data_IF_892600211829
#
_entry.id   IF_892600211829
#
_cell.length_a   1.000
_cell.length_b   1.000
_cell.length_c   1.000
_cell.angle_alpha   90.00
_cell.angle_beta   90.00
_cell.angle_gamma   90.00
#
_symmetry.space_group_name_H-M   'P 1'
#
loop_
_entity.id
_entity.type
_entity.pdbx_description
1 polymer ?
#
# COMPACT_ATOMS: atom_id res chain seq x y z
N UNK A 1 -20.41 15.13 1.26
CA UNK A 1 -20.66 13.78 0.54
C UNK A 1 -20.73 13.15 1.65
N UNK A 2 -20.47 12.81 3.04
CA UNK A 2 -20.65 11.62 3.96
C UNK A 2 -22.45 12.64 4.52
N UNK A 3 -22.56 13.49 4.65
CA UNK A 3 -23.51 14.42 5.21
C UNK A 3 -24.52 14.00 3.90
N UNK A 4 -24.60 13.63 2.30
CA UNK A 4 -25.66 13.53 1.62
C UNK A 4 -26.14 12.13 1.38
N UNK A 5 -25.15 11.52 2.29
CA UNK A 5 -25.35 9.68 2.33
C UNK A 5 -26.62 9.79 3.37
N UNK A 6 -25.78 10.92 4.40
CA UNK A 6 -27.07 10.00 5.60
C UNK A 6 -28.30 10.92 5.32
N UNK A 7 -28.55 11.67 4.78
CA UNK A 7 -29.65 12.64 4.20
C UNK A 7 -30.47 11.95 2.61
N UNK A 8 -29.46 10.86 2.25
CA UNK A 8 -30.34 10.29 1.66
C UNK A 8 -30.22 9.13 2.19
N UNK A 9 -30.53 9.15 3.27
CA UNK A 9 -30.74 7.11 3.97
C UNK A 9 -29.90 5.89 3.29
N UNK A 10 -28.37 6.12 2.85
CA UNK A 10 -28.25 5.01 2.11
C UNK A 10 -28.28 3.92 2.89
N UNK A 11 -28.31 3.56 3.92
CA UNK A 11 -28.74 2.54 4.79
C UNK A 11 -29.63 1.61 4.22
N UNK A 12 -30.41 2.59 3.77
CA UNK A 12 -32.12 2.07 3.43
C UNK A 12 -32.47 1.69 1.89
N UNK A 13 -31.37 2.97 1.67
CA UNK A 13 -32.32 3.13 0.18
C UNK A 13 -31.03 3.19 -0.51
N UNK A 14 -30.77 1.93 -0.98
CA UNK A 14 -29.25 0.98 -1.39
C UNK A 14 -29.31 1.81 -2.96
N UNK A 15 -28.30 1.83 -3.47
CA UNK A 15 -28.26 2.48 -4.75
C UNK A 15 -26.14 2.71 -4.84
N UNK A 16 -26.17 2.58 -6.22
CA UNK A 16 -24.58 2.10 -6.84
C UNK A 16 -24.22 3.68 -6.22
N UNK A 17 -24.82 4.57 -6.88
CA UNK A 17 -24.04 5.81 -6.61
C UNK A 17 -23.49 6.06 -4.63
N UNK A 18 -23.80 5.46 -3.93
CA UNK A 18 -23.57 5.20 -2.61
C UNK A 18 -22.54 5.00 -2.27
N UNK A 19 -22.60 3.49 -3.27
CA UNK A 19 -21.27 2.43 -3.58
C UNK A 19 -19.99 3.64 -3.73
N UNK A 20 -20.38 3.96 -4.80
CA UNK A 20 -18.93 4.84 -5.58
C UNK A 20 -19.07 6.23 -4.73
N UNK A 21 -19.31 6.58 -4.90
CA UNK A 21 -19.78 8.01 -3.34
C UNK A 21 -18.77 7.48 -2.06
N UNK A 22 -18.71 6.45 -1.43
CA UNK A 22 -17.94 5.79 -0.56
C UNK A 22 -16.35 5.21 -1.15
N UNK A 23 -16.55 4.73 -2.14
CA UNK A 23 -15.50 4.02 -2.62
C UNK A 23 -14.46 5.13 -3.12
N UNK A 24 -14.82 6.52 -3.37
CA UNK A 24 -14.07 7.42 -4.03
C UNK A 24 -13.36 8.35 -2.77
N UNK A 25 -14.72 8.27 -1.88
CA UNK A 25 -13.77 8.76 -0.16
C UNK A 25 -12.68 8.65 -0.09
N UNK A 26 -12.68 7.45 0.09
CA UNK A 26 -11.01 6.51 0.50
C UNK A 26 -9.89 7.50 -0.04
N UNK A 27 -10.29 8.15 -1.15
CA UNK A 27 -9.21 9.03 -1.94
C UNK A 27 -8.80 9.97 -1.05
N UNK A 28 -9.35 10.58 -0.54
CA UNK A 28 -9.22 11.69 0.61
C UNK A 28 -9.78 12.03 2.26
N UNK A 29 -10.50 10.57 2.56
CA UNK A 29 -10.95 10.60 3.94
C UNK A 29 -9.20 10.02 5.13
N UNK A 30 -8.30 9.87 4.43
CA UNK A 30 -7.18 9.43 5.33
C UNK A 30 -6.39 10.55 5.34
N UNK A 31 -6.50 11.96 4.38
CA UNK A 31 -5.89 12.81 4.62
C UNK A 31 -6.63 13.63 5.69
N UNK A 32 -7.63 13.85 6.00
CA UNK A 32 -8.83 14.15 6.38
C UNK A 32 -8.71 13.77 7.89
N UNK A 33 -7.84 12.69 8.06
CA UNK A 33 -8.02 12.59 9.58
C UNK A 33 -9.25 11.07 9.93
N UNK A 34 -10.08 11.11 8.71
CA UNK A 34 -11.08 10.30 9.18
C UNK A 34 -11.57 8.48 8.56
N UNK A 35 -9.98 8.13 8.48
CA UNK A 35 -9.91 6.68 8.13
C UNK A 35 -10.86 5.39 8.94
N UNK A 36 -11.41 5.78 9.68
CA UNK A 36 -11.54 4.72 10.79
C UNK A 36 -13.45 5.06 10.31
N UNK A 37 -13.74 6.39 10.26
CA UNK A 37 -15.15 6.52 9.39
C UNK A 37 -15.07 5.92 7.92
N UNK A 38 -13.90 6.07 7.24
CA UNK A 38 -14.00 5.11 6.08
C UNK A 38 -14.24 4.12 6.13
N UNK A 39 -12.91 3.25 6.74
CA UNK A 39 -13.03 1.19 6.94
C UNK A 39 -14.72 1.35 7.00
N UNK A 40 -15.44 1.76 8.54
CA UNK A 40 -16.98 1.71 8.42
C UNK A 40 -17.62 1.50 7.35
N UNK A 41 -17.44 2.33 6.16
CA UNK A 41 -18.63 2.71 5.29
C UNK A 41 -18.41 2.14 4.53
N UNK A 42 -16.89 1.91 4.27
CA UNK A 42 -16.67 1.17 3.03
C UNK A 42 -16.92 -0.50 3.53
N UNK A 43 -17.45 -1.32 4.64
CA UNK A 43 -18.08 -2.88 4.67
C UNK A 43 -19.14 -2.03 4.51
N UNK A 44 -19.98 -1.26 4.94
CA UNK A 44 -21.11 -0.87 4.32
C UNK A 44 -21.54 -1.05 3.00
N UNK A 45 -20.83 -0.13 2.34
CA UNK A 45 -20.91 -0.35 1.11
C UNK A 45 -20.48 -1.67 0.13
N UNK A 46 -19.60 -1.99 0.72
CA UNK A 46 -19.81 -3.87 0.66
C UNK A 46 -20.99 -4.97 0.81
N UNK A 47 -21.53 -4.53 1.78
CA UNK A 47 -23.02 -5.13 2.08
C UNK A 47 -24.07 -4.65 1.33
N UNK A 48 -24.01 -3.24 1.11
CA UNK A 48 -24.94 -2.55 -0.10
C UNK A 48 -24.76 -2.96 -1.33
N UNK A 49 -23.29 -3.66 -2.07
CA UNK A 49 -23.15 -3.91 -3.57
C UNK A 49 -23.50 -5.54 -3.42
N UNK A 50 -23.11 -5.87 -2.29
CA UNK A 50 -23.96 -7.85 -2.33
C UNK A 50 -25.67 -7.40 -2.31
N UNK A 51 -26.15 -6.69 -1.66
CA UNK A 51 -27.47 -6.43 -2.20
C UNK A 51 -27.44 -5.94 -3.53
N UNK A 52 -27.01 -5.17 -4.57
CA UNK A 52 -27.58 -4.86 -5.15
C UNK A 52 -26.84 -5.54 -6.34
N UNK A 53 -26.18 -6.54 -6.51
CA UNK A 53 -25.98 -7.93 -7.18
C UNK A 53 -24.47 -7.61 -7.98
N UNK A 54 -23.88 -6.73 -7.38
CA UNK A 54 -22.81 -5.88 -8.08
C UNK A 54 -21.11 -6.81 -7.94
N UNK A 55 -21.31 -8.12 -6.87
CA UNK A 55 -20.52 -8.90 -6.98
C UNK A 55 -20.63 -9.78 -7.69
N UNK A 56 -21.85 -10.32 -8.68
CA UNK A 56 -22.01 -11.59 -9.45
C UNK A 56 -22.44 -10.88 -10.80
N UNK A 57 -21.73 -9.67 -11.43
CA UNK A 57 -21.96 -9.01 -12.69
C UNK A 57 -21.67 -9.77 -13.55
N UNK A 58 -22.73 -10.30 -14.71
CA UNK A 58 -22.14 -11.30 -15.93
C UNK A 58 -21.58 -10.29 -17.44
N UNK A 59 -20.50 -11.42 -17.41
CA UNK A 59 -20.21 -10.78 -18.88
C UNK A 59 -21.06 -10.18 -20.05
N UNK A 60 -21.17 -9.90 -20.82
CA UNK A 60 -21.59 -9.15 -21.96
C UNK A 60 -22.05 -9.91 -22.88
N UNK A 61 -23.03 -9.96 -23.66
CA UNK A 61 -23.67 -10.76 -24.65
C UNK A 61 -21.90 -10.42 -25.45
N UNK A 62 -21.80 -11.29 -26.60
CA UNK A 62 -20.96 -11.33 -27.74
C UNK A 62 -21.77 -10.99 -29.13
N UNK A 63 -23.04 -10.24 -28.77
CA UNK A 63 -23.86 -9.55 -29.84
C UNK A 63 -23.43 -8.18 -29.42
N UNK A 64 -23.40 -7.73 -31.17
CA UNK A 64 -23.28 -6.10 -31.09
C UNK A 64 -24.37 -5.05 -29.95
N UNK A 65 -24.22 -4.41 -29.74
CA UNK A 65 -25.31 -2.93 -29.67
C UNK A 65 -26.08 -2.74 -30.26
N UNK A 66 -26.98 -2.89 -29.93
CA UNK A 66 -27.86 -2.49 -31.63
C UNK A 66 -29.46 -1.54 -31.33
N UNK A 67 -29.66 -1.65 -30.02
CA UNK A 67 -30.41 -0.25 -29.61
C UNK A 67 -29.64 0.80 -28.07
N UNK A 68 -30.69 2.00 -27.67
CA UNK A 68 -30.22 2.35 -26.90
C UNK A 68 -30.04 1.97 -25.16
N UNK A 69 -31.05 1.02 -25.25
CA UNK A 69 -30.99 -0.20 -24.19
C UNK A 69 -29.93 -0.85 -23.93
N UNK A 70 -29.59 -1.66 -24.74
CA UNK A 70 -28.65 -2.19 -24.69
C UNK A 70 -27.28 -1.67 -24.87
N UNK A 71 -27.27 -0.37 -25.23
CA UNK A 71 -25.75 0.34 -24.61
C UNK A 71 -26.02 0.83 -23.46
N UNK A 72 -27.26 1.04 -22.83
CA UNK A 72 -27.31 1.66 -21.32
C UNK A 72 -26.69 0.33 -20.50
N UNK A 73 -27.29 -1.25 -20.88
CA UNK A 73 -27.14 -1.80 -19.56
C UNK A 73 -25.62 -2.35 -19.81
N UNK A 74 -24.77 -2.13 -21.30
CA UNK A 74 -23.37 -2.49 -21.00
C UNK A 74 -22.55 -1.02 -20.06
N UNK A 75 -23.02 -0.16 -20.53
CA UNK A 75 -22.83 0.83 -19.70
C UNK A 75 -22.57 0.56 -17.99
N UNK A 76 -23.97 -0.11 -17.63
CA UNK A 76 -24.35 -0.17 -16.59
C UNK A 76 -23.45 -1.04 -15.86
N UNK A 77 -22.98 -2.03 -16.00
CA UNK A 77 -22.34 -3.64 -16.18
C UNK A 77 -20.88 -3.06 -16.12
N UNK A 78 -20.26 -1.88 -16.88
CA UNK A 78 -18.87 -1.39 -16.67
C UNK A 78 -18.48 -1.17 -15.59
N UNK A 79 -19.73 0.05 -15.27
CA UNK A 79 -19.39 0.94 -13.97
C UNK A 79 -19.23 -0.08 -12.84
N UNK A 80 -20.65 -0.92 -12.84
CA UNK A 80 -20.36 -1.80 -11.63
C UNK A 80 -19.14 -2.65 -11.12
N UNK A 81 -18.80 -3.57 -12.77
CA UNK A 81 -17.29 -3.78 -12.87
C UNK A 81 -16.20 -3.05 -12.60
N UNK A 82 -16.22 -2.26 -12.65
CA UNK A 82 -15.06 -1.03 -12.23
C UNK A 82 -15.30 -0.70 -10.82
N UNK A 83 -16.50 -0.36 -10.12
CA UNK A 83 -16.92 0.01 -8.85
C UNK A 83 -16.17 -1.68 -7.96
N UNK A 84 -16.79 -2.48 -8.82
CA UNK A 84 -16.76 -4.09 -7.98
C UNK A 84 -14.95 -4.05 -7.66
N UNK A 85 -14.23 -3.88 -8.81
CA UNK A 85 -12.78 -3.84 -8.79
C UNK A 85 -11.84 -3.48 -8.33
N UNK A 86 -12.39 -1.87 -7.66
CA UNK A 86 -12.49 -0.61 -7.08
C UNK A 86 -12.35 -1.44 -5.51
N UNK A 87 -13.28 -1.90 -5.25
CA UNK A 87 -13.65 -2.65 -3.83
C UNK A 87 -13.10 -3.72 -3.16
N UNK A 88 -12.38 -4.41 -3.97
CA UNK A 88 -11.67 -5.54 -4.34
C UNK A 88 -10.37 -5.18 -4.17
N UNK A 89 -9.89 -3.84 -4.77
CA UNK A 89 -8.18 -3.29 -4.69
C UNK A 89 -8.42 -2.49 -2.74
N UNK A 90 -9.02 -1.81 -2.61
CA UNK A 90 -9.52 -1.06 -1.05
C UNK A 90 -9.12 -2.05 -0.29
N UNK A 91 -10.10 -3.42 -0.15
CA UNK A 91 -10.07 -4.45 0.98
C UNK A 91 -9.00 -4.93 1.26
N UNK A 92 -8.60 -5.88 0.02
CA UNK A 92 -6.86 -6.60 -0.10
C UNK A 92 -5.53 -5.70 0.58
N UNK A 93 -5.62 -4.71 -0.52
CA UNK A 93 -4.48 -3.42 -0.21
C UNK A 93 -4.71 -3.49 1.24
N UNK A 94 -6.01 -3.32 2.27
CA UNK A 94 -5.69 -2.83 3.52
C UNK A 94 -5.40 -4.68 4.44
N UNK A 95 -5.37 -5.75 4.01
CA UNK A 95 -5.16 -6.80 4.82
C UNK A 95 -3.85 -6.80 5.25
N UNK A 96 -2.72 -6.53 4.98
CA UNK A 96 -1.49 -5.78 5.56
C UNK A 96 -1.55 -5.53 7.01
N UNK A 97 -2.90 -4.48 7.40
CA UNK A 97 -3.02 -3.60 8.23
C UNK A 97 -4.19 -4.35 8.70
N UNK A 98 -4.89 -4.92 8.69
CA UNK A 98 -6.23 -5.73 8.82
C UNK A 98 -6.32 -7.07 9.80
N UNK A 99 -4.64 -7.77 9.12
CA UNK A 99 -4.87 -9.22 9.16
C UNK A 99 -6.56 -10.30 9.03
N UNK A 100 -7.12 -9.44 7.95
CA UNK A 100 -8.41 -9.42 7.66
C UNK A 100 -9.20 -8.79 6.14
N UNK A 101 -9.64 -9.62 5.63
CA UNK A 101 -10.46 -8.98 4.17
C UNK A 101 -11.97 -9.31 4.40
N UNK A 102 -12.90 -8.42 3.74
CA UNK A 102 -14.48 -8.37 3.75
C UNK A 102 -14.68 -9.65 2.28
N UNK A 103 -13.91 -9.24 1.51
CA UNK A 103 -14.54 -9.52 0.00
C UNK A 103 -13.62 -10.82 -0.33
N UNK A 104 -14.12 -12.00 -0.16
CA UNK A 104 -13.36 -13.25 -0.64
C UNK A 104 -13.26 -13.95 -1.64
N UNK A 105 -12.15 -13.67 -2.74
CA UNK A 105 -12.86 -14.67 -4.21
C UNK A 105 -12.99 -15.59 -3.75
N UNK A 106 -13.82 -16.48 -2.68
CA UNK A 106 -14.37 -17.35 -3.24
C UNK A 106 -16.01 -17.19 -3.05
N UNK A 107 -16.25 -15.87 -3.05
CA UNK A 107 -17.71 -15.63 -2.89
C UNK A 107 -18.42 -14.17 -3.76
N UNK A 108 -17.69 -14.22 -5.08
CA UNK A 108 -17.74 -13.46 -6.10
C UNK A 108 -17.81 -13.70 -7.31
N UNK A 109 -18.24 -13.22 -8.72
CA UNK A 109 -17.83 -13.93 -9.88
C UNK A 109 -18.48 -12.93 -10.68
N UNK A 110 -18.14 -11.94 -10.22
CA UNK A 110 -17.68 -10.38 -11.13
C UNK A 110 -16.54 -10.65 -12.10
N UNK A 111 -16.39 -10.21 -13.35
CA UNK A 111 -15.30 -10.55 -14.18
C UNK A 111 -14.54 -9.29 -14.07
N UNK A 112 -13.40 -8.85 -14.69
CA UNK A 112 -12.73 -7.35 -14.80
C UNK A 112 -13.32 -6.81 -16.36
N UNK A 113 -13.45 -5.34 -15.80
CA UNK A 113 -13.88 -4.42 -16.79
C UNK A 113 -13.48 -4.42 -18.04
N UNK A 114 -13.89 -4.06 -18.99
CA UNK A 114 -12.87 -4.17 -20.37
C UNK A 114 -12.06 -3.34 -20.04
N UNK A 115 -10.88 -3.44 -21.20
CA UNK A 115 -10.03 -2.56 -21.51
C UNK A 115 -10.51 -1.69 -22.39
N UNK A 116 -10.88 -0.60 -22.44
CA UNK A 116 -11.60 0.35 -22.81
C UNK A 116 -12.17 1.88 -22.50
N UNK A 117 -12.46 2.66 -23.56
CA UNK A 117 -12.98 3.71 -23.85
C UNK A 117 -14.36 4.21 -23.43
N UNK A 118 -14.51 4.95 -22.43
CA UNK A 118 -15.49 5.27 -21.56
C UNK A 118 -17.04 5.65 -23.06
N UNK A 119 -16.54 6.45 -24.33
CA UNK A 119 -17.45 6.91 -25.45
C UNK A 119 -17.81 5.68 -25.95
N UNK A 120 -17.27 4.75 -26.62
CA UNK A 120 -17.71 3.15 -27.06
C UNK A 120 -17.23 2.09 -26.49
N UNK A 121 -16.66 1.69 -25.38
CA UNK A 121 -17.03 0.56 -24.76
C UNK A 121 -15.88 -0.50 -25.67
N UNK A 122 -15.80 -0.09 -26.70
CA UNK A 122 -15.04 -1.23 -27.25
C UNK A 122 -13.52 -1.99 -26.63
N UNK A 123 -13.74 -3.41 -26.68
CA UNK A 123 -12.83 -3.79 -25.96
C UNK A 123 -11.00 -3.67 -27.20
N UNK A 124 -10.34 -3.13 -26.32
CA UNK A 124 -8.80 -3.07 -26.53
C UNK A 124 -8.00 -3.97 -26.40
N UNK A 125 -6.99 -3.96 -26.55
CA UNK A 125 -5.56 -5.03 -26.04
C UNK A 125 -5.18 -4.36 -25.10
N UNK A 126 -4.90 -4.97 -23.74
CA UNK A 126 -4.00 -4.41 -22.94
C UNK A 126 -3.13 -3.25 -22.81
N UNK A 127 -2.25 -3.92 -23.66
CA UNK A 127 -1.01 -3.10 -24.54
C UNK A 127 -1.36 -1.89 -24.84
N UNK A 128 -3.00 -1.42 -24.90
CA UNK A 128 -3.48 0.01 -25.81
C UNK A 128 -4.01 0.82 -23.77
N UNK A 129 -3.27 2.13 -24.07
CA UNK A 129 -3.85 2.80 -22.42
C UNK A 129 -5.65 3.01 -23.02
N UNK A 130 -5.95 2.60 -21.55
CA UNK A 130 -7.78 2.96 -21.90
C UNK A 130 -7.75 3.49 -20.21
N UNK A 131 -9.09 4.15 -20.14
CA UNK A 131 -9.70 4.76 -19.04
C UNK A 131 -9.34 3.48 -18.20
N UNK A 132 -9.74 2.06 -18.65
CA UNK A 132 -9.67 1.16 -17.76
C UNK A 132 -8.58 0.37 -17.45
N UNK A 133 -7.71 0.63 -18.14
CA UNK A 133 -6.20 -0.23 -17.95
C UNK A 133 -5.42 0.01 -16.47
N UNK A 134 -5.64 1.00 -16.11
CA UNK A 134 -5.31 1.22 -14.26
C UNK A 134 -5.71 0.61 -13.38
N UNK A 135 -7.38 0.10 -13.32
CA UNK A 135 -7.77 -0.50 -12.45
C UNK A 135 -7.60 -1.64 -12.61
N UNK A 136 -7.61 -2.16 -13.64
CA UNK A 136 -7.49 -3.71 -13.94
C UNK A 136 -6.17 -3.99 -13.92
N UNK A 137 -4.79 -3.40 -13.75
CA UNK A 137 -3.75 -3.56 -13.73
C UNK A 137 -3.59 -3.64 -12.20
N UNK A 138 -4.17 -2.67 -11.19
CA UNK A 138 -4.19 -2.63 -9.94
C UNK A 138 -5.02 -3.94 -9.19
N UNK A 139 -5.80 -4.37 -9.64
CA UNK A 139 -6.52 -5.47 -9.09
C UNK A 139 -6.05 -6.61 -9.35
N UNK A 140 -5.18 -7.02 -10.46
CA UNK A 140 -4.02 -7.73 -10.16
C UNK A 140 -2.68 -8.20 -9.59
N UNK A 141 -2.40 -7.21 -8.55
CA UNK A 141 -1.62 -6.67 -7.71
C UNK A 141 -2.43 -7.15 -6.29
N UNK A 142 -3.96 -6.50 -6.51
CA UNK A 142 -4.50 -6.83 -4.95
C UNK A 142 -5.46 -8.27 -5.19
N UNK A 143 -4.86 -9.09 -5.82
CA UNK A 143 -5.86 -10.66 -5.65
C UNK A 143 -4.35 -11.48 -5.18
N UNK A 144 -3.62 -10.84 -5.10
CA UNK A 144 -2.24 -11.53 -4.07
C UNK A 144 -2.38 -11.87 -2.94
N UNK A 145 -2.91 -10.97 -2.13
CA UNK A 145 -2.95 -10.44 -0.96
C UNK A 145 -3.66 -10.80 -0.47
N UNK A 146 -4.70 -11.76 -0.06
CA UNK A 146 -5.54 -12.96 0.33
C UNK A 146 -4.99 -14.16 0.57
N UNK A 147 -4.07 -14.62 -0.34
CA UNK A 147 -2.75 -15.68 -0.27
C UNK A 147 -2.13 -15.15 0.73
N UNK A 148 -1.87 -14.22 0.74
CA UNK A 148 -0.34 -13.83 1.84
C UNK A 148 -0.96 -13.89 2.84
N UNK A 149 -2.18 -13.69 3.84
CA UNK A 149 -2.34 -13.85 4.77
C UNK A 149 -3.09 -14.89 5.10
N UNK A 150 -3.47 -15.62 4.01
CA UNK A 150 -3.95 -17.08 4.67
C UNK A 150 -2.97 -18.28 4.49
N UNK A 151 -2.29 -17.99 3.87
CA UNK A 151 -0.86 -19.05 4.26
C UNK A 151 -0.04 -18.75 5.23
N UNK A 152 0.07 -17.63 6.02
CA UNK A 152 0.52 -17.67 7.15
C UNK A 152 -0.14 -18.52 8.18
N UNK A 153 -1.66 -19.00 7.72
CA UNK A 153 -2.40 -20.21 8.58
C UNK A 153 -3.47 -19.17 9.52
N UNK A 154 -4.00 -19.87 9.92
CA UNK A 154 -5.05 -19.14 10.98
C UNK A 154 -4.84 -18.32 12.47
N UNK A 155 -4.91 -16.80 12.88
CA UNK A 155 -5.02 -16.00 13.73
C UNK A 155 -4.38 -17.20 14.99
N UNK A 156 -5.48 -18.04 15.63
CA UNK A 156 -5.76 -18.38 16.18
C UNK A 156 -4.51 -19.85 16.55
N UNK A 157 -3.68 -19.86 15.15
CA UNK A 157 -2.81 -20.77 14.90
C UNK A 157 -1.47 -20.87 13.58
N UNK A 158 -1.00 -19.78 14.25
CA UNK A 158 -0.34 -19.38 12.89
C UNK A 158 0.74 -20.87 12.56
N UNK A 159 1.54 -20.76 11.53
CA UNK A 159 2.32 -21.83 11.32
C UNK A 159 3.39 -21.47 11.91
N UNK A 160 4.47 -22.52 11.85
CA UNK A 160 5.80 -22.23 12.35
C UNK A 160 6.53 -20.65 11.33
N UNK A 161 7.44 -20.00 12.24
CA UNK A 161 8.22 -19.23 11.85
C UNK A 161 9.04 -19.02 9.96
N UNK A 162 9.37 -20.68 10.10
CA UNK A 162 10.25 -21.16 9.28
C UNK A 162 8.83 -21.25 7.93
N UNK A 163 7.77 -22.02 7.77
CA UNK A 163 6.84 -22.09 6.59
C UNK A 163 6.29 -20.56 6.46
N UNK A 164 5.92 -19.88 7.41
CA UNK A 164 5.15 -18.46 7.34
C UNK A 164 6.70 -17.40 6.15
N UNK A 165 7.73 -17.77 6.70
CA UNK A 165 9.00 -17.09 5.68
C UNK A 165 9.07 -17.45 4.41
N UNK A 166 9.08 -18.83 3.98
CA UNK A 166 8.96 -19.57 2.98
C UNK A 166 7.82 -18.81 2.32
N UNK A 167 6.61 -19.04 2.93
CA UNK A 167 5.29 -18.60 2.11
C UNK A 167 5.46 -16.88 1.49
N UNK A 168 6.10 -16.58 2.55
CA UNK A 168 6.39 -14.93 2.00
C UNK A 168 7.44 -14.23 1.27
N UNK A 169 8.47 -15.22 0.45
CA UNK A 169 9.60 -15.59 -0.16
C UNK A 169 8.40 -15.71 -1.20
N UNK A 170 7.47 -17.15 -1.59
CA UNK A 170 6.39 -17.50 -2.77
C UNK A 170 5.86 -16.05 -3.01
N UNK A 171 5.47 -15.34 -2.00
CA UNK A 171 4.16 -14.50 -2.68
C UNK A 171 5.07 -12.99 -3.17
N UNK A 172 6.32 -13.40 -2.34
CA UNK A 172 7.11 -11.99 -2.86
C UNK A 172 7.80 -12.41 -4.33
N UNK A 173 8.05 -13.29 -5.08
CA UNK A 173 8.29 -13.80 -6.43
C UNK A 173 7.09 -13.42 -7.24
N UNK A 174 6.47 -14.03 -6.73
CA UNK A 174 4.68 -13.74 -7.48
C UNK A 174 4.25 -12.60 -7.61
N UNK A 175 4.35 -11.41 -6.76
CA UNK A 175 4.16 -10.35 -6.76
C UNK A 175 5.40 -9.76 -7.86
N UNK A 176 6.52 -10.27 -7.80
CA UNK A 176 7.27 -9.37 -8.98
C UNK A 176 7.51 -10.08 -10.70
N UNK A 177 6.78 -11.36 -10.54
CA UNK A 177 5.99 -11.78 -11.68
C UNK A 177 4.94 -11.00 -12.24
N UNK A 178 3.81 -11.12 -11.43
CA UNK A 178 2.75 -10.02 -11.97
C UNK A 178 3.19 -8.58 -11.98
N UNK A 179 4.07 -7.90 -11.50
CA UNK A 179 4.34 -6.56 -12.02
C UNK A 179 5.59 -6.60 -13.79
N UNK A 180 6.11 -7.76 -13.85
CA UNK A 180 6.55 -7.79 -14.89
C UNK A 180 5.56 -7.72 -16.30
N UNK A 181 4.37 -8.52 -16.23
CA UNK A 181 3.61 -8.36 -17.08
C UNK A 181 2.69 -6.89 -17.13
N UNK A 182 3.17 -6.44 -16.31
CA UNK A 182 2.28 -4.68 -16.53
C UNK A 182 2.48 -3.87 -17.71
N UNK A 183 1.54 -3.60 -18.26
CA UNK A 183 2.13 -2.99 -19.97
C UNK A 183 3.30 -2.23 -20.09
N UNK A 184 4.36 -1.85 -20.40
CA UNK A 184 5.62 -1.08 -20.60
C UNK A 184 5.13 0.15 -20.30
N UNK A 185 3.91 0.77 -20.87
CA UNK A 185 3.32 2.26 -20.76
C UNK A 185 3.14 2.78 -19.73
N UNK A 186 2.47 1.60 -18.58
CA UNK A 186 2.83 2.05 -17.15
C UNK A 186 3.65 1.83 -16.80
N UNK A 187 4.61 1.06 -17.24
CA UNK A 187 6.08 1.15 -15.82
C UNK A 187 7.30 2.20 -16.11
N UNK A 188 7.29 2.18 -17.55
CA UNK A 188 8.66 3.16 -18.56
C UNK A 188 8.07 4.52 -18.80
N UNK A 189 8.79 5.04 -18.45
CA UNK A 189 8.90 6.83 -18.93
C UNK A 189 8.54 6.93 -20.28
N UNK A 190 7.56 7.63 -21.08
CA UNK A 190 7.59 7.67 -22.35
C UNK A 190 7.14 9.35 -22.70
N UNK A 191 7.27 9.64 -22.72
CA UNK A 191 7.31 11.29 -23.18
C UNK A 191 6.82 11.68 -24.14
N UNK A 192 6.41 11.47 -25.12
CA UNK A 192 5.48 11.47 -26.04
C UNK A 192 4.17 10.42 -25.67
N UNK A 193 4.50 9.56 -25.17
CA UNK A 193 2.72 9.07 -24.82
C UNK A 193 2.16 10.31 -23.49
N UNK A 194 3.17 10.18 -22.36
CA UNK A 194 2.20 11.09 -21.48
C UNK A 194 2.26 12.83 -21.85
N UNK A 195 2.83 13.58 -22.68
CA UNK A 195 2.22 14.26 -23.53
C UNK A 195 0.67 14.34 -23.93
N UNK A 196 0.50 13.01 -24.70
CA UNK A 196 -0.46 12.56 -25.45
C UNK A 196 -1.88 12.54 -24.52
N UNK A 197 -1.14 11.68 -23.31
CA UNK A 197 -2.56 10.81 -22.08
C UNK A 197 -2.00 11.67 -21.10
N UNK A 198 -2.63 12.56 -20.48
CA UNK A 198 -2.37 13.88 -19.13
C UNK A 198 -2.21 12.72 -17.85
N UNK A 199 -3.05 11.24 -18.01
CA UNK A 199 -2.98 10.71 -16.72
C UNK A 199 -1.83 9.81 -16.28
N UNK A 200 -1.15 9.72 -17.68
CA UNK A 200 0.01 8.29 -17.85
C UNK A 200 1.30 8.56 -16.95
N UNK A 201 1.53 9.72 -16.75
CA UNK A 201 2.74 10.35 -15.59
C UNK A 201 2.68 9.81 -14.80
N UNK A 202 1.03 10.52 -13.91
CA UNK A 202 0.80 10.56 -12.39
C UNK A 202 0.67 8.63 -11.98
N UNK A 203 -0.07 7.88 -13.11
CA UNK A 203 -0.46 7.04 -12.94
C UNK A 203 0.73 5.49 -13.19
N UNK A 204 1.62 5.69 -13.86
CA UNK A 204 2.87 5.17 -13.78
C UNK A 204 3.64 5.21 -12.68
N UNK A 205 3.73 5.95 -11.95
CA UNK A 205 4.67 6.84 -10.65
C UNK A 205 4.09 6.72 -9.64
N UNK A 206 2.15 6.46 -9.40
CA UNK A 206 1.62 6.19 -8.41
C UNK A 206 1.66 4.38 -8.28
N UNK A 207 1.91 3.39 -9.77
CA UNK A 207 2.07 2.43 -9.91
C UNK A 207 3.60 1.86 -9.34
N UNK A 208 4.49 2.84 -9.49
CA UNK A 208 5.80 2.47 -8.73
C UNK A 208 6.16 2.13 -7.46
N UNK A 209 5.30 3.19 -6.94
CA UNK A 209 5.49 3.70 -5.45
C UNK A 209 3.92 2.47 -4.97
N UNK A 210 3.19 1.78 -5.20
CA UNK A 210 2.18 1.07 -4.85
C UNK A 210 2.54 -0.13 -5.26
N UNK A 211 3.74 -0.79 -6.15
CA UNK A 211 4.39 -1.87 -6.65
C UNK A 211 5.59 -2.31 -5.39
N UNK A 212 5.99 -0.96 -5.31
CA UNK A 212 7.45 -1.31 -3.80
C UNK A 212 6.57 -1.54 -2.61
N UNK A 213 5.22 -0.53 -2.11
CA UNK A 213 4.98 -0.82 -1.26
C UNK A 213 4.36 -1.83 -0.85
N UNK A 214 3.75 -2.61 -2.37
CA UNK A 214 3.51 -3.91 -1.69
C UNK A 214 4.51 -4.91 -1.62
N UNK A 215 5.47 -5.04 -2.15
CA UNK A 215 6.60 -5.91 -1.81
C UNK A 215 7.24 -5.42 0.05
N UNK A 216 7.16 -4.07 0.34
CA UNK A 216 7.59 -4.48 1.80
C UNK A 216 6.01 -4.66 2.52
N UNK A 217 4.91 -4.63 2.11
CA UNK A 217 3.45 -5.08 2.57
C UNK A 217 3.73 -6.92 2.91
N UNK A 218 4.00 -7.36 2.15
CA UNK A 218 4.50 -9.32 1.66
C UNK A 218 5.52 -9.39 2.83
N UNK A 219 6.85 -8.61 3.43
CA UNK A 219 7.66 -9.17 4.06
C UNK A 219 7.13 -8.12 5.54
N UNK A 220 6.59 -7.28 6.12
CA UNK A 220 5.74 -6.72 6.89
C UNK A 220 6.10 -7.92 8.45
N UNK A 221 5.41 -9.11 7.89
CA UNK A 221 5.79 -10.42 9.09
C UNK A 221 7.53 -9.94 9.73
N UNK A 222 8.40 -10.25 8.91
CA UNK A 222 9.55 -10.31 9.40
C UNK A 222 9.96 -9.00 9.28
N UNK A 223 9.84 -7.68 8.71
CA UNK A 223 10.35 -6.59 8.45
C UNK A 223 11.22 -6.11 9.81
N UNK A 224 10.70 -6.51 10.34
CA UNK A 224 11.14 -5.70 12.34
C UNK A 224 12.32 -6.47 12.82
N UNK A 225 12.18 -8.04 12.61
CA UNK A 225 12.81 -9.01 12.92
C UNK A 225 13.93 -8.84 12.03
N UNK A 226 14.01 -8.58 10.80
CA UNK A 226 15.29 -8.23 9.71
C UNK A 226 16.35 -7.61 10.51
N UNK A 227 15.86 -6.61 11.00
CA UNK A 227 16.59 -5.12 11.55
C UNK A 227 17.58 -5.78 12.39
N UNK A 228 17.40 -6.85 13.24
CA UNK A 228 17.97 -7.97 14.21
C UNK A 228 18.72 -9.58 14.38
N UNK A 229 17.92 -10.02 13.36
CA UNK A 229 18.47 -11.24 12.74
C UNK A 229 18.59 -11.56 11.57
N UNK A 230 20.09 -11.58 11.26
CA UNK A 230 20.56 -12.16 9.87
C UNK A 230 20.10 -12.78 8.92
N UNK A 231 19.37 -13.41 9.80
CA UNK A 231 18.49 -15.00 9.00
C UNK A 231 17.34 -14.20 7.61
N UNK A 232 16.98 -12.88 8.14
CA UNK A 232 15.68 -12.77 7.51
C UNK A 232 16.29 -11.47 6.86
N UNK A 233 17.65 -11.19 6.13
CA UNK A 233 18.28 -10.47 5.46
C UNK A 233 18.22 -9.94 4.32
N UNK A 234 17.11 -10.75 3.41
CA UNK A 234 16.86 -10.48 2.22
C UNK A 234 15.92 -9.79 2.59
N UNK A 235 14.66 -10.06 3.30
CA UNK A 235 14.03 -8.91 4.09
C UNK A 235 14.07 -7.55 4.04
N UNK A 236 15.20 -7.01 4.97
CA UNK A 236 15.91 -5.66 4.84
C UNK A 236 16.26 -5.22 3.92
N UNK A 237 17.35 -5.84 3.12
CA UNK A 237 17.90 -5.44 1.50
C UNK A 237 16.28 -5.08 1.16
N UNK A 238 15.59 -6.32 0.45
CA UNK A 238 14.60 -5.49 -0.06
C UNK A 238 13.34 -4.49 0.26
N UNK A 239 13.29 -4.73 1.05
CA UNK A 239 11.90 -3.97 1.90
C UNK A 239 12.96 -2.15 1.87
N UNK A 240 14.50 -2.11 2.40
CA UNK A 240 14.90 -1.00 2.52
C UNK A 240 15.28 -0.27 0.79
N UNK A 241 15.41 -1.03 -0.41
CA UNK A 241 15.74 -0.49 -1.90
C UNK A 241 13.94 -0.60 -2.06
N UNK A 242 13.06 -1.01 -1.72
CA UNK A 242 11.69 -0.65 -1.79
C UNK A 242 11.54 0.91 -1.42
N UNK A 243 11.68 0.84 -0.05
CA UNK A 243 11.73 2.08 0.33
C UNK A 243 12.43 3.43 -0.16
N UNK A 244 13.44 3.27 -0.82
CA UNK A 244 14.32 4.28 -1.15
C UNK A 244 13.94 4.69 -2.70
N UNK A 245 13.22 3.48 -3.08
CA UNK A 245 12.61 3.84 -4.19
C UNK A 245 10.59 4.81 -4.32
N UNK A 246 10.24 4.26 -3.23
CA UNK A 246 9.14 5.04 -2.74
C UNK A 246 9.37 6.58 -2.49
N UNK A 247 10.49 6.93 -2.06
CA UNK A 247 11.01 8.10 -1.46
C UNK A 247 11.48 9.26 -2.99
N UNK A 248 12.10 8.46 -3.48
CA UNK A 248 12.78 8.95 -4.67
C UNK A 248 10.86 9.13 -6.04
N UNK A 249 10.65 8.80 -6.17
CA UNK A 249 9.24 9.08 -7.22
C UNK A 249 8.24 9.94 -6.22
N UNK A 250 8.19 9.76 -5.00
CA UNK A 250 7.60 10.83 -3.79
C UNK A 250 8.14 12.05 -4.22
N UNK A 251 9.72 12.48 -4.45
CA UNK A 251 10.25 13.41 -4.41
C UNK A 251 10.01 14.15 -5.68
N UNK A 252 9.82 13.40 -6.75
CA UNK A 252 9.48 13.39 -8.27
C UNK A 252 8.02 13.99 -8.48
N UNK A 253 7.02 13.07 -7.56
CA UNK A 253 5.54 13.77 -8.12
C UNK A 253 5.50 15.42 -6.81
N UNK A 254 6.37 15.35 -6.05
CA UNK A 254 6.63 16.83 -5.68
C UNK A 254 7.30 17.87 -6.17
N UNK A 255 8.28 17.92 -6.42
CA UNK A 255 8.90 18.33 -7.29
C UNK A 255 8.13 18.89 -8.81
N UNK A 256 7.51 18.20 -9.61
CA UNK A 256 6.39 18.11 -10.59
C UNK A 256 4.88 18.85 -10.51
N UNK A 257 5.04 19.20 -9.16
CA UNK A 257 3.24 19.35 -9.00
C UNK A 257 2.47 18.56 -9.40
N UNK A 258 2.70 17.32 -9.35
CA UNK A 258 2.07 16.36 -9.41
C UNK A 258 0.27 16.04 -8.19
N UNK A 259 -0.50 15.73 -9.06
CA UNK A 259 -1.18 15.34 -8.07
C UNK A 259 -0.95 14.55 -6.92
N UNK A 260 -0.65 14.48 -5.55
CA UNK A 260 -0.57 13.83 -4.48
C UNK A 260 -1.64 13.17 -3.71
N UNK A 261 -2.17 11.99 -4.22
CA UNK A 261 -3.43 11.28 -3.29
C UNK A 261 -2.52 10.66 -1.97
N UNK A 262 -3.56 10.21 -1.00
CA UNK A 262 -2.99 10.05 0.35
C UNK A 262 -2.33 8.56 0.32
N UNK A 263 -2.43 7.79 -0.73
CA UNK A 263 -1.57 6.92 -1.05
C UNK A 263 0.11 6.92 -0.99
N UNK A 264 0.05 8.34 -1.74
CA UNK A 264 1.30 8.92 -2.06
C UNK A 264 2.36 8.97 -0.20
N UNK A 265 1.25 9.80 0.34
CA UNK A 265 1.49 10.78 1.57
C UNK A 265 1.96 8.97 2.31
N UNK A 266 1.16 8.08 2.66
CA UNK A 266 0.92 6.84 2.96
C UNK A 266 2.47 6.04 3.00
N UNK A 267 2.55 5.68 1.86
CA UNK A 267 3.99 5.04 1.63
C UNK A 267 5.31 5.49 2.01
N UNK A 268 5.10 7.28 1.54
CA UNK A 268 6.07 7.96 1.76
C UNK A 268 6.44 7.80 3.73
N UNK A 269 5.55 7.81 4.51
CA UNK A 269 5.71 8.02 5.55
C UNK A 269 5.88 6.28 5.80
N UNK A 270 5.52 5.43 5.61
CA UNK A 270 5.84 4.04 5.55
C UNK A 270 7.59 3.72 5.28
N UNK A 271 7.94 3.95 3.91
CA UNK A 271 9.38 4.33 3.43
C UNK A 271 10.52 4.88 4.59
N UNK A 272 10.08 6.48 4.97
CA UNK A 272 10.62 6.92 5.65
C UNK A 272 11.00 5.95 7.24
N UNK A 273 10.22 5.47 7.60
CA UNK A 273 9.87 5.04 9.15
C UNK A 273 10.69 3.72 8.68
N UNK A 274 10.74 2.99 7.68
CA UNK A 274 11.97 1.60 7.32
C UNK A 274 13.18 2.11 7.68
N UNK A 275 13.50 3.39 6.70
CA UNK A 275 15.10 4.07 6.59
C UNK A 275 15.34 4.51 8.10
N UNK A 276 14.62 4.87 8.80
CA UNK A 276 14.58 5.57 10.37
C UNK A 276 15.11 3.90 10.94
N UNK A 277 14.76 2.74 10.70
CA UNK A 277 14.80 1.53 11.38
C UNK A 277 16.13 1.18 10.72
N UNK A 278 16.46 1.24 9.63
CA UNK A 278 17.98 1.23 8.81
C UNK A 278 18.89 2.01 9.47
N UNK A 279 18.95 3.26 9.33
CA UNK A 279 20.03 4.37 9.77
C UNK A 279 19.88 3.65 11.65
N UNK A 280 19.21 3.33 12.05
CA UNK A 280 19.61 2.89 13.38
C UNK A 280 19.91 1.64 14.07
N UNK A 281 19.90 0.98 12.74
CA UNK A 281 20.64 -0.69 12.39
C UNK A 281 22.07 -0.73 12.12
N UNK A 282 21.88 0.10 11.59
CA UNK A 282 23.75 0.43 10.99
C UNK A 282 24.69 0.95 12.52
N UNK A 283 25.70 0.19 12.69
CA UNK A 283 26.63 0.10 13.85
C UNK A 283 26.86 1.57 13.53
N UNK A 284 27.57 2.32 14.74
CA UNK A 284 28.53 3.93 14.83
C UNK A 284 30.07 3.74 13.95
N UNK A 285 30.67 2.14 13.72
CA UNK A 285 31.34 1.89 13.40
C UNK A 285 31.67 1.87 11.34
N UNK A 286 30.20 1.92 11.13
CA UNK A 286 30.19 2.09 9.45
C UNK A 286 29.69 3.70 9.28
N UNK A 287 30.37 4.29 9.15
CA UNK A 287 30.28 5.75 8.34
C UNK A 287 30.51 5.43 6.75
N UNK A 288 29.55 5.06 6.36
CA UNK A 288 29.89 4.70 5.07
C UNK A 288 28.41 5.83 4.11
N UNK A 289 28.47 6.09 3.12
CA UNK A 289 27.92 6.72 2.26
C UNK A 289 26.65 6.93 1.95
N UNK A 290 26.40 5.42 2.07
CA UNK A 290 24.69 4.98 2.38
C UNK A 290 24.28 5.67 3.71
N UNK A 291 24.40 5.02 4.91
CA UNK A 291 24.45 5.58 6.10
C UNK A 291 23.99 7.58 6.00
N UNK A 292 25.00 8.64 5.35
CA UNK A 292 24.23 9.87 5.16
C UNK A 292 23.26 9.64 3.41
N UNK A 293 23.27 9.34 2.69
CA UNK A 293 22.59 9.59 2.06
C UNK A 293 20.67 8.47 2.37
N UNK A 294 20.80 7.63 3.43
CA UNK A 294 19.53 7.28 3.99
C UNK A 294 19.10 8.73 5.16
N UNK A 295 20.15 9.15 5.79
CA UNK A 295 19.20 10.36 6.58
C UNK A 295 18.93 11.30 6.06
N UNK A 296 19.74 12.01 4.90
CA UNK A 296 19.27 13.03 3.43
C UNK A 296 17.78 12.26 3.47
N UNK A 297 17.92 10.91 2.65
CA UNK A 297 16.63 10.70 2.15
C UNK A 297 15.04 11.22 3.15
N UNK A 298 15.63 10.78 4.61
CA UNK A 298 14.55 10.61 5.27
C UNK A 298 14.35 12.31 5.66
N UNK A 299 15.11 13.37 6.03
CA UNK A 299 14.80 14.51 6.33
C UNK A 299 14.22 15.16 5.13
N UNK A 300 14.84 14.77 4.15
CA UNK A 300 14.20 15.69 2.22
C UNK A 300 12.42 14.85 2.62
N UNK A 301 12.24 13.45 2.48
CA UNK A 301 10.96 12.89 3.05
C UNK A 301 10.39 13.99 3.87
N UNK A 302 10.71 14.08 5.56
CA UNK A 302 10.13 14.83 6.09
C UNK A 302 9.94 15.97 6.39
N UNK A 303 10.48 16.99 5.30
CA UNK A 303 10.29 18.44 5.06
C UNK A 303 8.96 18.20 3.83
N UNK A 304 8.74 17.53 2.66
CA UNK A 304 7.73 17.27 2.07
C UNK A 304 6.59 16.95 2.42
N UNK A 305 6.62 15.68 3.79
CA UNK A 305 5.33 15.79 4.28
C UNK A 305 4.91 17.16 4.88
N UNK A 306 5.90 17.77 5.92
CA UNK A 306 5.97 19.07 6.98
C UNK A 306 5.25 19.88 5.89
N UNK A 307 5.71 20.01 4.45
CA UNK A 307 4.66 21.16 3.94
C UNK A 307 2.78 20.69 3.82
N UNK A 308 2.78 19.49 4.03
CA UNK A 308 1.68 19.51 3.66
C UNK A 308 0.36 20.04 5.13
N UNK A 309 -0.05 20.88 5.10
CA UNK A 309 -0.68 21.61 6.56
C UNK A 309 -1.72 21.19 6.69
N UNK A 310 -2.78 20.86 5.63
CA UNK A 310 -4.09 20.43 5.35
C UNK A 310 -4.23 19.11 5.59
N UNK A 311 -3.17 18.20 5.43
CA UNK A 311 -3.02 16.63 5.69
C UNK A 311 -2.44 16.09 6.79
N UNK A 312 -3.95 15.79 7.98
CA UNK A 312 -3.54 15.26 8.74
C UNK A 312 -2.27 14.02 8.85
N UNK A 313 -2.79 12.89 7.92
CA UNK A 313 -1.83 11.82 7.61
C UNK A 313 -0.21 11.88 7.58
N UNK A 314 -0.21 13.57 6.79
CA UNK A 314 1.22 13.68 6.73
C UNK A 314 1.79 14.31 7.64
N UNK A 315 1.06 14.77 8.72
CA UNK A 315 0.96 15.41 9.56
C UNK A 315 1.52 14.68 10.92
N UNK A 316 0.95 13.76 11.15
CA UNK A 316 0.97 12.61 11.60
C UNK A 316 1.80 11.59 11.56
N UNK A 317 2.57 11.33 10.09
CA UNK A 317 3.81 10.89 9.57
C UNK A 317 4.86 11.68 9.75
N UNK A 318 5.20 13.17 10.09
CA UNK A 318 6.11 13.60 10.70
C UNK A 318 6.95 13.49 12.14
N UNK A 319 5.80 13.28 13.09
CA UNK A 319 5.77 13.23 14.34
C UNK A 319 5.89 11.82 14.61
N UNK A 320 5.68 11.15 13.92
CA UNK A 320 6.29 9.80 13.79
C UNK A 320 7.74 9.36 13.33
N UNK A 321 8.17 9.65 12.21
CA UNK A 321 9.30 10.47 11.94
C UNK A 321 10.73 10.97 12.61
N UNK A 322 10.34 11.48 13.40
CA UNK A 322 10.64 12.60 14.30
C UNK A 322 10.58 11.77 15.91
N UNK A 323 9.45 10.93 16.26
CA UNK A 323 9.62 10.14 17.30
C UNK A 323 11.00 9.20 17.38
N UNK A 324 11.16 8.56 16.55
CA UNK A 324 12.09 7.39 15.81
C UNK A 324 13.06 7.64 15.41
N UNK A 325 13.55 8.84 14.56
CA UNK A 325 14.97 9.37 14.53
C UNK A 325 15.42 10.04 15.45
N UNK A 326 14.88 10.79 16.85
CA UNK A 326 15.22 10.87 18.53
C UNK A 326 15.09 10.07 19.12
N UNK A 327 14.40 8.88 18.80
CA UNK A 327 15.16 8.03 20.01
C UNK A 327 16.33 7.48 19.97
N UNK A 328 16.39 7.11 18.58
CA UNK A 328 18.08 6.45 17.57
C UNK A 328 19.04 7.47 18.81
N UNK A 329 18.55 8.56 18.00
CA UNK A 329 19.44 9.89 18.72
C UNK A 329 19.94 9.77 20.17
N UNK A 330 19.06 9.73 21.52
CA UNK A 330 19.08 9.61 22.90
C UNK A 330 19.92 8.00 23.24
N UNK A 331 19.39 7.44 22.29
CA UNK A 331 20.34 5.80 23.01
C UNK A 331 21.80 5.97 22.79
N UNK A 332 22.13 6.80 22.17
CA UNK A 332 23.68 7.00 21.69
C UNK A 332 24.04 7.54 23.09
N UNK A 333 24.14 8.29 23.53
CA UNK A 333 24.05 8.76 25.11
C UNK A 333 24.39 7.87 26.53
N UNK A 334 23.75 7.24 25.67
CA UNK A 334 24.11 5.58 27.62
C UNK A 334 24.54 4.18 26.80
N UNK A 335 25.90 3.92 26.87
CA UNK A 335 26.37 2.65 27.27
C UNK A 335 26.25 1.54 26.25
N UNK A 336 26.95 0.96 26.23
CA UNK A 336 27.02 -0.38 24.73
C UNK A 336 26.67 -1.80 25.39
N UNK A 337 25.01 -1.82 25.55
CA UNK A 337 24.11 -3.34 25.10
C UNK A 337 23.46 -2.85 24.43
N UNK A 338 23.57 -4.36 23.49
CA UNK A 338 23.15 -4.70 22.53
C UNK A 338 21.40 -3.77 22.54
N UNK A 339 21.26 -3.07 21.15
CA UNK A 339 20.62 -1.82 21.27
C UNK A 339 19.19 -2.28 20.79
N UNK A 340 18.12 -2.84 21.17
CA UNK A 340 16.91 -3.00 20.63
C UNK A 340 15.93 -1.73 20.98
N UNK A 341 14.84 -1.35 19.97
CA UNK A 341 14.76 0.21 19.99
C UNK A 341 13.46 0.18 21.17
N UNK A 342 13.82 0.86 21.83
CA UNK A 342 12.45 1.08 23.34
C UNK A 342 11.22 1.77 22.40
N UNK A 343 10.38 0.54 22.13
CA UNK A 343 9.22 0.67 21.73
C UNK A 343 8.15 1.48 22.29
N UNK A 344 8.31 1.46 23.78
CA UNK A 344 7.48 2.43 24.88
C UNK A 344 8.09 3.44 24.87
N UNK A 345 9.25 3.82 24.67
CA UNK A 345 9.95 5.50 24.67
C UNK A 345 9.84 5.79 23.07
N UNK A 346 9.25 5.08 22.19
CA UNK A 346 8.99 5.11 20.63
C UNK A 346 7.43 6.20 20.69
N UNK A 347 6.86 5.24 21.74
CA UNK A 347 5.32 5.70 21.51
C UNK A 347 4.93 6.94 22.44
N UNK A 348 5.82 7.13 23.24
CA UNK A 348 5.45 8.56 24.63
C UNK A 348 6.59 9.82 23.67
N UNK A 349 7.37 9.51 22.84
CA UNK A 349 7.80 10.55 22.15
C UNK A 349 7.09 10.75 21.02
N UNK A 350 5.67 10.03 19.95
CA UNK A 350 4.99 9.96 18.99
C UNK A 350 3.72 10.77 20.23
N UNK A 351 3.26 10.42 20.94
CA UNK A 351 2.10 11.08 21.69
C UNK A 351 2.81 12.72 21.93
N UNK A 352 3.45 12.82 22.58
CA UNK A 352 4.06 13.97 22.43
C UNK A 352 4.56 14.98 21.30
N UNK A 353 5.22 14.63 20.46
CA UNK A 353 5.09 15.29 19.11
C UNK A 353 3.69 15.45 18.50
N UNK A 354 2.49 14.56 18.37
CA UNK A 354 1.62 14.35 17.60
C UNK A 354 0.49 15.71 18.58
N UNK A 355 0.84 15.96 19.77
CA UNK A 355 -0.11 17.04 20.65
C UNK A 355 0.69 18.55 19.52
N UNK A 356 1.77 18.66 19.96
CA UNK A 356 2.62 19.58 18.97
C UNK A 356 1.71 19.82 18.08
N UNK A 357 2.38 19.38 16.77
CA UNK A 357 1.49 19.10 15.56
C UNK A 357 0.11 19.56 15.20
N UNK A 358 -0.37 18.46 16.05
CA UNK A 358 -1.97 18.54 15.72
C UNK A 358 -2.90 19.02 16.83
N UNK A 359 -2.84 19.73 18.17
CA UNK A 359 -3.51 20.17 19.00
C UNK A 359 -3.51 19.20 20.10
N UNK A 360 -4.20 18.93 20.83
CA UNK A 360 -5.27 18.11 21.90
C UNK A 360 -6.58 17.23 20.86
N UNK A 361 -6.12 16.25 21.04
CA UNK A 361 -7.20 15.32 20.38
C UNK A 361 -8.50 15.85 20.72
N UNK A 362 -9.30 16.26 20.11
CA UNK A 362 -10.90 16.50 20.26
C UNK A 362 -11.09 14.97 21.03
N UNK A 363 -12.18 14.91 21.79
CA UNK A 363 -12.63 13.81 22.61
C UNK A 363 -13.65 12.91 21.81
N UNK A 364 -12.89 12.50 20.88
CA UNK A 364 -13.60 11.15 20.02
C UNK A 364 -14.14 10.18 21.22
N UNK A 365 -15.43 10.10 21.78
CA UNK A 365 -15.63 9.03 22.80
C UNK A 365 -14.99 7.77 22.59
N UNK A 366 -14.04 7.52 24.25
CA UNK A 366 -13.32 6.06 24.04
C UNK A 366 -14.14 5.00 23.85
N UNK A 367 -13.91 4.17 22.92
CA UNK A 367 -14.23 3.12 22.84
C UNK A 367 -14.51 2.38 23.68
N UNK A 368 -15.88 1.64 24.20
CA UNK A 368 -16.19 0.58 24.88
C UNK A 368 -15.06 -0.46 24.94
N UNK A 369 -13.82 -0.73 25.77
CA UNK A 369 -12.98 -1.54 25.80
C UNK A 369 -13.57 -2.89 26.09
N UNK A 370 -13.79 -3.70 24.89
CA UNK A 370 -13.84 -5.01 25.35
C UNK A 370 -11.82 -5.86 25.46
N UNK A 371 -11.74 -6.07 26.82
CA UNK A 371 -10.74 -6.47 27.28
C UNK A 371 -10.42 -7.20 26.42
N UNK A 372 -9.24 -7.21 25.45
CA UNK A 372 -8.24 -7.91 24.90
C UNK A 372 -7.61 -8.11 25.61
N UNK A 373 -7.57 -9.38 26.02
CA UNK A 373 -5.90 -10.22 26.92
C UNK A 373 -5.01 -9.91 26.12
N UNK A 374 -3.70 -9.11 26.95
CA UNK A 374 -2.54 -8.45 26.56
C UNK A 374 -2.06 -9.57 26.11
N UNK A 375 -2.08 -8.69 24.23
CA UNK A 375 -1.49 -9.73 23.34
C UNK A 375 0.36 -9.84 23.59
N UNK A 376 0.43 -10.44 24.71
CA UNK A 376 2.00 -10.90 25.58
C UNK A 376 2.74 -11.84 24.06
N UNK A 377 2.00 -12.39 22.93
CA UNK A 377 3.04 -13.41 22.30
C UNK A 377 3.68 -12.57 20.93
N UNK A 378 4.73 -11.71 21.25
CA UNK A 378 5.45 -11.66 20.22
C UNK A 378 6.97 -11.67 20.42
N UNK A 379 7.16 -11.76 21.85
CA UNK A 379 8.56 -11.60 22.05
C UNK A 379 8.61 -12.93 22.94
N UNK A 380 8.95 -14.26 22.86
CA UNK A 380 9.24 -15.53 23.30
C UNK A 380 9.03 -16.42 22.68
N UNK A 381 10.07 -16.74 21.88
CA UNK A 381 10.43 -18.33 21.27
C UNK A 381 11.98 -19.17 21.51
N UNK A 382 12.11 -19.66 22.24
CA UNK A 382 13.49 -19.74 22.61
C UNK A 382 14.01 -20.61 21.22
N UNK A 383 14.85 -20.68 21.12
CA UNK A 383 15.95 -21.12 20.31
C UNK A 383 16.69 -22.64 20.46
N UNK A 384 15.88 -23.17 19.57
CA UNK A 384 16.76 -24.44 18.59
C UNK A 384 16.04 -25.52 17.71
N UNK A 385 16.68 -24.99 16.50
CA UNK A 385 16.32 -25.83 15.64
C UNK A 385 17.43 -25.06 14.20
N UNK A 386 18.29 -25.98 13.72
CA UNK A 386 18.73 -26.10 12.70
C UNK A 386 18.90 -25.08 11.62
N UNK A 387 20.24 -24.82 11.06
CA UNK A 387 20.84 -24.46 10.14
C UNK A 387 20.08 -24.85 8.56
N UNK A 388 19.21 -24.39 8.01
CA UNK A 388 19.11 -24.59 6.69
C UNK A 388 20.00 -24.16 5.55
N UNK A 389 20.53 -25.31 4.53
CA UNK A 389 21.34 -25.12 3.43
C UNK A 389 20.09 -24.54 2.21
N UNK A 390 20.07 -23.09 2.13
CA UNK A 390 19.45 -22.47 0.86
C UNK A 390 19.64 -22.66 -0.52
N UNK A 391 18.73 -23.79 -1.49
CA UNK A 391 19.48 -23.57 -2.94
C UNK A 391 17.92 -22.66 -3.56
N UNK A 392 18.52 -21.77 -3.85
CA UNK A 392 17.58 -20.93 -5.56
C UNK A 392 16.64 -20.95 -4.80
N UNK A 393 16.27 -19.59 -3.86
CA UNK A 393 15.31 -18.57 -4.64
C UNK A 393 16.93 -17.56 -5.60
N UNK A 394 16.74 -17.62 -7.24
CA UNK A 394 18.01 -16.94 -7.45
C UNK A 394 17.47 -14.99 -6.79
N UNK A 395 18.91 -14.87 -6.62
CA UNK A 395 18.99 -13.66 -5.94
C UNK A 395 19.22 -12.55 -6.81
N UNK A 396 17.83 -12.13 -6.83
CA UNK A 396 17.08 -11.11 -8.12
C UNK A 396 17.10 -10.09 -6.61
N UNK A 397 18.20 -9.18 -6.85
CA UNK A 397 18.43 -7.87 -5.76
C UNK A 397 17.27 -6.85 -6.68
N UNK A 398 16.77 -6.04 -5.58
CA UNK A 398 15.69 -5.78 -5.66
C UNK A 398 16.08 -4.26 -6.49
N UNK A 399 17.05 -3.38 -6.32
CA UNK A 399 17.14 -2.55 -7.18
C UNK A 399 17.62 -2.90 -8.78
N UNK A 400 17.82 -3.88 -8.61
CA UNK A 400 17.88 -4.56 -10.15
C UNK A 400 17.26 -4.64 -11.08
N UNK A 401 15.84 -5.42 -10.41
CA UNK A 401 14.66 -6.00 -10.34
C UNK A 401 13.53 -4.79 -10.96
N UNK A 402 13.73 -3.51 -9.91
CA UNK A 402 13.05 -2.47 -9.89
C UNK A 402 13.60 -1.64 -11.14
N UNK A 403 14.75 -1.17 -11.37
CA UNK A 403 15.41 -0.23 -12.19
C UNK A 403 15.20 -1.29 -13.49
N UNK A 404 15.05 -2.45 -13.65
CA UNK A 404 15.01 -3.32 -15.56
C UNK A 404 13.08 -2.77 -15.86
N UNK A 405 12.83 -3.07 -14.74
CA UNK A 405 10.96 -2.91 -14.08
C UNK A 405 10.25 -1.89 -15.26
N UNK A 406 10.57 -0.60 -14.24
CA UNK A 406 10.27 0.60 -14.21
C UNK A 406 11.21 1.62 -14.50
N UNK A 407 12.42 1.51 -15.04
CA UNK A 407 13.31 2.55 -16.08
C UNK A 407 14.22 1.63 -17.19
N UNK A 408 14.44 2.48 -18.35
CA UNK A 408 15.57 1.53 -19.18
C UNK A 408 16.73 2.29 -18.71
N UNK A 409 17.65 1.01 -19.01
CA UNK A 409 19.09 0.87 -18.81
C UNK A 409 19.34 1.67 -19.86
N UNK A 410 18.97 3.15 -20.34
CA UNK A 410 19.89 3.64 -21.28
C UNK A 410 19.64 5.06 -21.10
N UNK A 411 19.36 5.88 -19.76
CA UNK A 411 19.35 7.12 -19.55
C UNK A 411 20.54 7.20 -18.73
N UNK A 412 21.66 7.57 -18.85
CA UNK A 412 22.45 7.70 -17.34
C UNK A 412 21.84 8.90 -15.99
N UNK A 413 21.93 8.41 -15.11
CA UNK A 413 21.15 9.01 -14.37
C UNK A 413 22.29 10.42 -13.86
N UNK A 414 22.22 11.36 -14.40
CA UNK A 414 23.00 12.77 -14.51
C UNK A 414 22.29 12.80 -12.25
N UNK A 415 23.65 12.87 -11.46
CA UNK A 415 23.86 12.88 -10.18
C UNK A 415 23.69 14.24 -9.90
#
# INVERSE_FOLDING_TARGET
>A
MVQTLYDSHFLSNLSIYSVQAIVISTEVAHNLGLSQLNATLFNAAVRIAECLGVHKIQDHSTKPVQNKDDWEERVEREVGKRVWCQMIIQDHFAIPFTDTYSISPMHFSTGRPMNAEDYDLVDMPISTPTTSTYVRVLVNLAELMPGLVDGLGPMKSRKPHREQYQHILQVDQKMRAVVKNIPPFLLRPDKEKEEQIPWLSIARRSLAITAAEKIIMIHRPFLFRSFHDPTYSYTRRTSVAAAMTILREHETIVREEDISIWTHTAFAITAAVIMCFEVNAIAESAFSASAQSYKEAILSARARLASRDLDVLAQRGVALIDAIFTAGSDLHNGGTSTKMMDFGQILAKFSTFSRLHLGSPSTEASPGTIATVESQDVIGAHFDEMRPTWGTAEDIDFDAWFNETFYSLQEPLQL
#
